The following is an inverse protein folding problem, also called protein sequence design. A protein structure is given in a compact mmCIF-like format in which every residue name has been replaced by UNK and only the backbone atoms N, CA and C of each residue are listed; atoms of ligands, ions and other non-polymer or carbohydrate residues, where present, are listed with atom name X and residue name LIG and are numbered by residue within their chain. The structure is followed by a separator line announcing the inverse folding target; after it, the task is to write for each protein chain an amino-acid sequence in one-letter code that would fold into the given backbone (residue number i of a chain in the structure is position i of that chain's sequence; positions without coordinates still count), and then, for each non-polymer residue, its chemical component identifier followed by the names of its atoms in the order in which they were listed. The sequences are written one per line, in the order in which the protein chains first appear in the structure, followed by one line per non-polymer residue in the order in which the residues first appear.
data_IF_327648196672
#
_entry.id   IF_327648196672
#
_cell.length_a   1.000
_cell.length_b   1.000
_cell.length_c   1.000
_cell.angle_alpha   90.00
_cell.angle_beta   90.00
_cell.angle_gamma   90.00
#
_symmetry.space_group_name_H-M   'P 1'
#
loop_
_entity.id
_entity.type
_entity.pdbx_description
1 polymer ?
#
# COMPACT_ATOMS: atom_id res chain seq x y z
N UNK A 1 -30.73 -16.96 -48.09
CA UNK A 1 -30.15 -17.34 -47.58
C UNK A 1 -30.00 -15.85 -47.17
N UNK A 2 -30.21 -15.74 -45.70
CA UNK A 2 -29.80 -14.23 -45.30
C UNK A 2 -28.59 -14.79 -44.36
N UNK A 3 -27.37 -13.64 -44.61
CA UNK A 3 -26.33 -13.89 -43.95
C UNK A 3 -26.97 -13.76 -41.87
N UNK A 4 -26.35 -14.18 -41.44
CA UNK A 4 -26.37 -13.69 -39.80
C UNK A 4 -25.34 -12.53 -39.57
N UNK A 5 -26.89 -12.07 -39.15
CA UNK A 5 -26.36 -10.81 -38.18
C UNK A 5 -25.29 -10.90 -37.02
N UNK A 6 -24.09 -10.24 -37.81
CA UNK A 6 -22.79 -10.26 -36.47
C UNK A 6 -24.05 -9.74 -35.26
N UNK A 7 -24.12 -9.90 -34.48
CA UNK A 7 -24.18 -9.75 -32.77
C UNK A 7 -23.07 -8.68 -32.57
N UNK A 8 -22.89 -7.43 -32.36
CA UNK A 8 -21.83 -6.70 -31.39
C UNK A 8 -21.15 -7.30 -30.51
N UNK A 9 -20.02 -7.16 -30.33
CA UNK A 9 -19.06 -7.82 -29.99
C UNK A 9 -19.40 -6.84 -28.53
N UNK A 10 -19.76 -7.85 -27.10
CA UNK A 10 -19.74 -7.08 -26.05
C UNK A 10 -18.42 -6.54 -25.52
N UNK A 11 -18.59 -5.32 -25.65
CA UNK A 11 -17.61 -4.27 -25.10
C UNK A 11 -16.98 -4.41 -23.57
N UNK A 12 -15.86 -5.32 -23.56
CA UNK A 12 -15.48 -5.57 -22.28
C UNK A 12 -14.98 -4.61 -21.40
N UNK A 13 -15.66 -4.36 -20.26
CA UNK A 13 -15.60 -3.27 -19.25
C UNK A 13 -13.72 -3.21 -19.47
N UNK A 14 -13.16 -2.82 -19.30
CA UNK A 14 -11.45 -2.65 -18.18
C UNK A 14 -11.55 -2.53 -17.21
N UNK A 15 -11.13 -3.44 -16.00
CA UNK A 15 -10.86 -3.50 -14.80
C UNK A 15 -10.31 -2.48 -14.43
N UNK A 16 -11.06 -1.65 -13.38
CA UNK A 16 -10.99 -0.31 -12.88
C UNK A 16 -10.65 -0.08 -11.59
N UNK A 17 -10.35 0.56 -11.13
CA UNK A 17 -10.11 1.01 -9.41
C UNK A 17 -10.26 2.40 -9.07
N UNK A 18 -11.02 2.68 -8.57
CA UNK A 18 -11.26 4.12 -8.17
C UNK A 18 -11.23 4.70 -6.84
N UNK A 19 -10.15 5.20 -6.16
CA UNK A 19 -10.13 5.40 -4.95
C UNK A 19 -10.74 5.87 -4.10
N UNK A 20 -11.38 5.95 -3.02
CA UNK A 20 -11.99 7.18 -2.06
C UNK A 20 -11.25 7.34 -0.93
N UNK A 21 -10.44 6.72 -0.68
CA UNK A 21 -9.84 6.91 0.86
C UNK A 21 -8.06 6.26 0.55
N UNK A 22 -7.60 7.57 1.22
CA UNK A 22 -5.64 6.74 1.37
C UNK A 22 -5.38 7.11 2.63
N UNK A 23 -5.16 6.12 3.33
CA UNK A 23 -3.68 6.19 4.24
C UNK A 23 -2.30 5.79 4.23
N UNK A 24 -1.33 6.59 4.55
CA UNK A 24 -0.23 6.22 4.78
C UNK A 24 0.38 5.47 6.27
N UNK A 25 1.10 4.11 5.80
CA UNK A 25 1.01 3.37 6.94
C UNK A 25 2.52 2.81 7.51
N UNK A 26 3.10 2.87 8.83
CA UNK A 26 4.08 2.46 9.04
C UNK A 26 3.83 1.18 9.93
N UNK A 27 4.87 0.06 9.41
CA UNK A 27 5.18 -1.25 9.62
C UNK A 27 5.13 -1.14 11.59
N UNK A 28 5.03 -1.24 12.29
CA UNK A 28 5.49 -1.62 14.16
C UNK A 28 5.80 -3.11 14.30
N UNK A 29 5.09 -4.29 14.07
CA UNK A 29 5.35 -5.42 13.93
C UNK A 29 4.88 -6.84 13.30
N UNK A 30 5.55 -7.87 12.80
CA UNK A 30 5.00 -8.94 11.76
C UNK A 30 4.99 -9.88 12.67
N UNK A 31 3.82 -10.87 12.72
CA UNK A 31 3.75 -11.85 13.15
C UNK A 31 3.49 -12.99 12.28
N UNK A 32 2.56 -14.24 12.79
CA UNK A 32 2.75 -15.47 12.04
C UNK A 32 1.42 -15.40 10.96
N UNK A 33 0.51 -14.67 11.00
CA UNK A 33 -0.70 -14.65 10.25
C UNK A 33 -1.45 -12.78 10.33
N UNK A 34 -0.41 -11.56 10.97
CA UNK A 34 -0.81 -10.81 10.94
C UNK A 34 0.14 -9.45 11.37
N UNK A 35 -0.13 -8.37 10.78
CA UNK A 35 0.87 -7.05 11.49
C UNK A 35 0.11 -6.24 11.72
N UNK A 36 0.99 -5.60 12.61
CA UNK A 36 0.48 -4.03 13.60
C UNK A 36 0.96 -2.86 12.99
N UNK A 37 0.33 -1.72 12.56
CA UNK A 37 0.25 -0.72 12.04
C UNK A 37 0.04 0.47 12.84
N UNK A 38 0.93 1.37 12.78
CA UNK A 38 0.30 3.04 12.44
C UNK A 38 -0.17 3.53 11.28
N UNK A 39 -1.19 4.16 11.03
CA UNK A 39 -1.49 4.88 9.68
C UNK A 39 -2.25 6.00 10.24
N UNK A 40 -1.74 7.02 8.76
CA UNK A 40 -2.50 8.61 8.82
C UNK A 40 -3.05 8.64 7.53
N UNK A 41 -4.22 9.39 7.51
CA UNK A 41 -4.93 9.36 6.48
C UNK A 41 -4.23 10.61 5.65
N UNK A 42 -4.09 10.45 4.50
CA UNK A 42 -3.00 11.37 3.58
C UNK A 42 -3.21 12.36 3.14
N UNK A 43 -4.90 12.83 3.33
CA UNK A 43 -5.12 14.04 2.93
C UNK A 43 -5.37 14.72 4.55
N UNK A 44 -6.16 14.25 5.22
CA UNK A 44 -6.49 15.17 7.03
C UNK A 44 -5.03 14.27 7.88
N UNK A 45 -3.76 14.87 7.64
CA UNK A 45 -2.69 14.52 8.58
C UNK A 45 -2.89 14.91 10.35
N UNK A 46 -2.05 14.39 10.69
CA UNK A 46 -2.30 15.08 12.55
C UNK A 46 -3.25 13.81 13.40
N UNK A 47 -3.26 12.56 12.77
CA UNK A 47 -4.33 11.60 13.86
C UNK A 47 -3.72 10.24 13.42
N UNK A 48 -2.49 9.25 14.52
CA UNK A 48 -2.53 8.19 13.98
C UNK A 48 -3.40 7.18 14.62
N UNK A 49 -3.23 6.50 13.65
CA UNK A 49 -4.38 4.71 14.54
C UNK A 49 -3.40 4.03 14.01
N UNK A 50 -3.58 2.72 15.10
CA UNK A 50 -3.16 1.85 15.65
C UNK A 50 -4.30 0.91 14.48
N UNK A 51 -3.98 0.24 13.85
CA UNK A 51 -4.70 -0.79 13.25
C UNK A 51 -3.81 -2.39 13.03
N UNK A 52 -4.13 -3.55 12.90
CA UNK A 52 -4.02 -4.73 12.73
C UNK A 52 -4.50 -4.93 11.17
N UNK A 53 -3.66 -6.02 10.21
CA UNK A 53 -3.68 -6.03 9.07
C UNK A 53 -3.40 -7.62 8.84
N UNK A 54 -4.06 -8.75 7.96
CA UNK A 54 -4.06 -9.62 7.75
C UNK A 54 -3.19 -9.70 6.66
N UNK A 55 -1.72 -10.90 7.07
CA UNK A 55 -1.06 -11.24 5.76
C UNK A 55 -1.36 -11.53 4.77
N UNK A 56 -2.90 -12.06 4.34
CA UNK A 56 -3.45 -12.85 2.87
C UNK A 56 -3.46 -11.16 2.15
N UNK A 57 -3.73 -9.63 3.09
CA UNK A 57 -4.54 -8.82 2.06
C UNK A 57 -2.66 -8.34 1.65
N UNK A 58 -1.44 -8.82 1.74
CA UNK A 58 -0.39 -8.51 1.11
C UNK A 58 -0.18 -9.15 -0.13
N UNK A 59 -0.04 -8.90 -1.25
CA UNK A 59 0.15 -9.42 -2.40
C UNK A 59 2.01 -10.23 -2.08
N UNK A 60 1.76 -11.35 -2.78
CA UNK A 60 2.80 -12.20 -2.88
C UNK A 60 4.16 -11.87 -2.85
N UNK A 61 4.21 -10.78 -4.16
CA UNK A 61 5.59 -10.21 -4.47
C UNK A 61 6.17 -8.90 -3.34
N UNK A 62 4.86 -8.54 -2.29
CA UNK A 62 5.50 -7.71 -1.43
C UNK A 62 5.73 -7.92 -0.13
N UNK A 63 5.29 -9.15 -0.05
CA UNK A 63 5.38 -9.97 1.13
C UNK A 63 6.95 -9.84 1.66
N UNK A 64 8.09 -10.12 1.03
CA UNK A 64 9.47 -10.03 0.81
C UNK A 64 9.55 -8.64 1.79
N UNK A 65 8.74 -7.32 1.74
CA UNK A 65 8.88 -6.07 1.43
C UNK A 65 8.42 -5.66 3.20
N UNK A 66 7.48 -6.67 3.61
CA UNK A 66 7.13 -6.75 5.18
C UNK A 66 7.82 -6.74 6.21
N UNK A 67 8.01 -5.77 6.85
CA UNK A 67 9.56 -5.82 7.90
C UNK A 67 8.49 -4.24 9.17
N UNK A 68 9.23 -4.37 10.56
CA UNK A 68 9.34 -3.29 10.86
C UNK A 68 9.86 -2.23 10.02
N UNK A 69 9.18 -1.20 10.81
CA UNK A 69 9.65 0.25 10.22
C UNK A 69 9.22 0.52 8.41
N UNK A 70 8.67 -1.19 7.66
CA UNK A 70 7.89 -0.48 6.21
C UNK A 70 7.43 0.29 6.08
N UNK A 71 7.42 1.34 5.01
CA UNK A 71 5.76 2.02 4.59
C UNK A 71 5.16 1.49 3.58
N UNK A 72 4.06 1.52 3.96
CA UNK A 72 2.65 1.50 2.98
C UNK A 72 2.06 2.22 2.96
N UNK A 73 1.20 1.64 1.68
CA UNK A 73 0.04 2.62 1.03
C UNK A 73 -1.49 1.96 1.17
N UNK A 74 -2.23 2.40 2.12
CA UNK A 74 -3.46 1.38 2.61
C UNK A 74 -4.59 2.30 1.57
N UNK A 75 -5.46 1.69 0.21
CA UNK A 75 -6.35 2.66 -0.10
C UNK A 75 -7.92 1.79 -0.01
N UNK A 76 -8.81 2.46 0.17
CA UNK A 76 -10.24 1.96 -0.06
C UNK A 76 -11.08 2.60 -1.55
N UNK A 77 -11.87 1.81 -1.88
CA UNK A 77 -12.35 2.11 -2.95
C UNK A 77 -12.87 1.02 -3.89
N UNK A 78 -13.86 1.72 -4.94
CA UNK A 78 -14.62 1.09 -5.61
C UNK A 78 -13.35 -0.10 -6.71
N UNK A 79 -13.96 -1.62 -6.96
CA UNK A 79 -13.36 -2.37 -7.85
C UNK A 79 -14.55 -2.51 -8.82
N UNK A 80 -14.10 -2.10 -9.84
CA UNK A 80 -15.12 -2.55 -11.08
C UNK A 80 -14.43 -3.94 -12.06
N UNK A 81 -15.14 -5.00 -12.22
CA UNK A 81 -14.82 -6.35 -13.07
C UNK A 81 -15.13 -5.81 -14.10
N UNK A 82 -14.51 -6.86 -14.79
CA UNK A 82 -14.43 -6.77 -17.01
C UNK A 82 -16.44 -7.19 -16.74
N UNK A 83 -16.88 -7.46 -15.61
CA UNK A 83 -18.26 -8.11 -16.09
C UNK A 83 -19.16 -6.98 -15.87
N UNK A 84 -18.99 -6.06 -15.27
CA UNK A 84 -19.30 -4.31 -15.23
C UNK A 84 -19.75 -4.68 -13.58
N UNK A 85 -19.47 -5.28 -12.71
CA UNK A 85 -19.83 -5.31 -11.25
C UNK A 85 -19.12 -4.62 -10.56
N UNK A 86 -19.46 -4.46 -9.60
CA UNK A 86 -18.79 -2.91 -8.51
C UNK A 86 -18.82 -3.08 -7.35
N UNK A 87 -17.90 -3.49 -6.79
CA UNK A 87 -17.71 -3.65 -5.18
C UNK A 87 -16.68 -2.65 -4.66
N UNK A 88 -16.90 -2.75 -3.52
CA UNK A 88 -16.14 -2.00 -2.47
C UNK A 88 -14.70 -3.20 -1.89
N UNK A 89 -13.22 -2.34 -2.22
CA UNK A 89 -12.14 -3.36 -2.13
C UNK A 89 -11.10 -2.42 -1.20
N UNK A 90 -9.99 -2.74 -0.40
CA UNK A 90 -8.74 -2.26 0.19
C UNK A 90 -8.12 -3.23 -0.41
N UNK A 91 -6.97 -2.46 -0.87
CA UNK A 91 -5.74 -2.57 -1.05
C UNK A 91 -4.33 -1.79 -0.48
N UNK A 92 -3.57 -2.79 -0.22
CA UNK A 92 -2.51 -2.86 0.83
C UNK A 92 -1.11 -2.50 -0.73
N UNK A 93 -0.36 -1.67 -0.69
CA UNK A 93 0.74 -1.74 -1.59
C UNK A 93 1.88 -1.29 -0.55
N UNK A 94 2.80 -1.73 -0.34
CA UNK A 94 4.09 -1.56 0.41
C UNK A 94 5.65 -0.87 -0.97
N UNK A 95 5.88 0.41 0.14
CA UNK A 95 6.98 1.27 -1.31
C UNK A 95 8.11 0.42 -0.86
N UNK A 96 8.49 0.17 -2.28
CA UNK A 96 9.88 -0.72 -2.31
C UNK A 96 10.77 1.20 -2.77
N UNK A 97 11.48 0.41 -1.67
CA UNK A 97 12.75 1.91 -1.54
C UNK A 97 14.06 1.23 -2.54
N UNK A 98 14.59 2.03 -3.43
CA UNK A 98 15.93 1.58 -3.74
C UNK A 98 16.88 1.35 -2.43
N UNK A 99 17.86 0.27 -3.17
CA UNK A 99 18.68 -0.61 -2.34
C UNK A 99 19.23 0.34 -1.14
N UNK A 100 19.43 0.33 -0.01
CA UNK A 100 20.42 0.75 0.60
C UNK A 100 21.69 0.78 0.03
N UNK A 101 22.58 2.02 -0.55
CA UNK A 101 24.04 1.88 -0.68
C UNK A 101 24.57 2.30 0.50
N UNK A 102 25.59 2.01 0.81
CA UNK A 102 26.76 2.26 2.09
C UNK A 102 26.91 3.66 1.83
N UNK A 103 26.76 4.38 1.21
CA UNK A 103 26.65 6.05 0.97
C UNK A 103 25.45 6.48 2.22
N UNK A 104 24.49 6.09 1.72
CA UNK A 104 22.80 6.48 2.23
C UNK A 104 23.04 5.67 3.59
N UNK A 105 23.62 4.95 4.12
CA UNK A 105 23.50 4.29 5.27
C UNK A 105 24.64 5.68 6.22
N UNK A 106 25.49 5.67 5.58
CA UNK A 106 26.86 6.18 6.12
C UNK A 106 26.22 7.97 6.70
N UNK A 107 24.88 8.30 5.27
CA UNK A 107 24.40 9.68 5.79
C UNK A 107 23.27 9.57 6.77
N UNK A 108 22.18 8.24 7.08
CA UNK A 108 21.98 8.22 7.95
C UNK A 108 22.34 8.37 9.20
N UNK A 109 23.38 7.50 9.49
CA UNK A 109 24.60 7.54 10.70
C UNK A 109 24.58 8.94 11.00
N UNK A 110 25.10 9.15 10.26
CA UNK A 110 25.94 10.66 10.82
C UNK A 110 24.52 11.80 10.53
N UNK A 111 23.18 11.84 10.00
CA UNK A 111 22.31 12.56 10.44
C UNK A 111 22.11 12.32 12.44
N UNK A 112 21.81 10.96 12.57
CA UNK A 112 21.71 10.77 13.36
C UNK A 112 22.45 11.23 14.69
N UNK A 113 23.69 10.79 14.61
CA UNK A 113 24.44 11.52 15.04
C UNK A 113 24.82 12.96 15.43
N UNK A 114 24.24 13.71 14.39
CA UNK A 114 24.02 15.30 14.25
C UNK A 114 22.92 15.82 15.02
N UNK A 115 21.36 14.65 15.29
CA UNK A 115 20.15 14.95 15.51
C UNK A 115 21.05 14.82 17.32
N UNK A 116 21.82 13.91 17.80
CA UNK A 116 22.03 13.37 19.03
C UNK A 116 22.57 14.53 19.67
N UNK A 117 23.84 14.90 19.17
CA UNK A 117 24.19 16.09 19.44
C UNK A 117 23.61 17.25 19.63
N UNK A 118 22.47 17.82 18.84
CA UNK A 118 21.81 18.63 19.15
C UNK A 118 20.63 18.91 20.24
N UNK A 119 20.55 17.29 20.85
CA UNK A 119 19.50 16.99 21.49
C UNK A 119 20.05 17.00 23.42
N UNK A 120 21.34 16.95 23.38
CA UNK A 120 21.96 16.47 24.81
C UNK A 120 21.46 15.21 25.44
N UNK A 121 21.64 13.91 24.49
CA UNK A 121 21.54 13.01 25.13
C UNK A 121 22.22 11.80 24.49
#
# INVERSE_FOLDING_TARGET
MVPPKKLPERSRIQPSFVALQKWEGRVLEVGDSTFSAVVEDSVRRGVEEEVEFDLEEIGPDDRNLLKPGAIFYWTIGYRTEPSGERSRSSVLVLRRLPAWNEEGLQRARRLAEELRKRFDW
#
